data_IF_942134752547
#
_entry.id   IF_942134752547
#
_cell.length_a   1.000
_cell.length_b   1.000
_cell.length_c   1.000
_cell.angle_alpha   90.00
_cell.angle_beta   90.00
_cell.angle_gamma   90.00
#
_symmetry.space_group_name_H-M   'P 1'
#
loop_
_entity.id
_entity.type
_entity.pdbx_description
1 polymer ?
#
# COMPACT_ATOMS: atom_id res chain seq x y z
N UNK A 1 5.04 42.10 -30.46
CA UNK A 1 5.26 42.10 -29.22
C UNK A 1 3.96 41.44 -28.25
N UNK A 2 2.79 42.07 -28.26
CA UNK A 2 1.05 41.77 -27.81
C UNK A 2 1.29 40.23 -27.94
N UNK A 3 1.33 40.40 -29.52
CA UNK A 3 1.24 38.82 -29.84
C UNK A 3 1.54 37.66 -29.41
N UNK A 4 2.93 37.77 -28.92
CA UNK A 4 3.87 36.73 -28.18
C UNK A 4 3.64 36.67 -26.99
N UNK A 5 3.49 38.13 -26.15
CA UNK A 5 3.08 37.66 -24.69
C UNK A 5 1.98 37.11 -24.65
N UNK A 6 0.80 37.25 -25.36
CA UNK A 6 -0.67 36.42 -25.18
C UNK A 6 -0.22 34.64 -25.56
N UNK A 7 0.66 34.41 -26.41
CA UNK A 7 0.79 32.98 -26.43
C UNK A 7 1.55 32.59 -25.08
N UNK A 8 2.79 33.11 -24.72
CA UNK A 8 2.91 32.70 -23.65
C UNK A 8 2.42 32.59 -22.36
N UNK A 9 1.48 33.50 -22.32
CA UNK A 9 0.49 33.98 -20.89
C UNK A 9 -0.44 32.63 -20.98
N UNK A 10 -0.91 32.14 -22.49
CA UNK A 10 -1.72 30.79 -22.42
C UNK A 10 -0.87 29.69 -21.86
N UNK A 11 0.08 29.56 -22.49
CA UNK A 11 1.00 28.38 -21.83
C UNK A 11 1.29 28.70 -20.45
N UNK A 12 1.54 29.31 -19.92
CA UNK A 12 2.05 29.66 -18.67
C UNK A 12 0.93 29.07 -17.80
N UNK A 13 -0.03 29.26 -18.30
CA UNK A 13 -1.88 29.34 -17.28
C UNK A 13 -2.08 27.73 -17.73
N UNK A 14 -1.69 27.13 -18.81
CA UNK A 14 -2.04 25.77 -19.21
C UNK A 14 -1.23 24.33 -18.51
N UNK A 15 0.39 24.92 -18.39
CA UNK A 15 1.16 24.12 -17.82
C UNK A 15 0.79 23.68 -16.52
N UNK A 16 0.51 24.11 -15.97
CA UNK A 16 0.38 23.14 -14.03
C UNK A 16 -0.69 22.08 -13.97
N UNK A 17 -1.84 22.03 -14.88
CA UNK A 17 -2.81 21.22 -15.37
C UNK A 17 -2.31 19.82 -15.54
N UNK A 18 -0.87 19.75 -16.84
CA UNK A 18 -0.42 19.07 -16.81
C UNK A 18 0.45 17.91 -15.90
N UNK A 19 0.76 18.59 -15.00
CA UNK A 19 1.89 17.79 -13.32
C UNK A 19 1.93 18.12 -12.41
N UNK A 20 0.17 17.69 -12.10
CA UNK A 20 -0.57 17.27 -11.30
C UNK A 20 -0.49 16.12 -11.23
N UNK A 21 0.41 15.43 -10.87
CA UNK A 21 0.50 13.83 -9.83
C UNK A 21 0.26 13.76 -8.64
N UNK A 22 -1.14 13.35 -9.05
CA UNK A 22 -2.18 12.71 -8.04
C UNK A 22 -1.77 11.48 -7.16
N UNK A 23 -0.51 11.15 -6.52
CA UNK A 23 -0.45 9.80 -6.12
C UNK A 23 -1.76 9.23 -5.42
N UNK A 24 -1.64 8.20 -6.23
CA UNK A 24 -2.48 6.80 -5.94
C UNK A 24 -2.05 6.31 -4.43
N UNK A 25 -1.19 6.53 -3.86
CA UNK A 25 -0.76 5.86 -2.54
C UNK A 25 -2.08 6.35 -1.35
N UNK A 26 -2.17 5.36 -0.62
CA UNK A 26 -3.55 5.60 0.84
C UNK A 26 -2.85 5.29 1.77
N UNK A 27 -3.47 5.92 2.81
CA UNK A 27 -3.01 5.00 4.15
C UNK A 27 -3.19 4.16 4.51
N UNK A 28 -2.74 2.95 4.97
CA UNK A 28 -2.95 1.82 5.38
C UNK A 28 -2.55 1.62 7.07
N UNK A 29 -3.53 1.47 7.92
CA UNK A 29 -3.13 0.87 9.25
C UNK A 29 -3.28 -0.68 9.52
N UNK A 30 -1.86 -1.63 9.85
CA UNK A 30 -1.86 -2.72 10.38
C UNK A 30 -2.54 -2.80 11.73
N UNK A 31 -3.67 -3.47 11.36
CA UNK A 31 -4.77 -4.41 12.36
C UNK A 31 -4.21 -5.64 13.10
N UNK A 32 -3.29 -6.06 12.39
CA UNK A 32 -3.07 -7.49 12.93
C UNK A 32 -1.86 -7.95 11.98
N UNK A 33 -0.73 -8.85 12.99
CA UNK A 33 0.38 -9.41 12.07
C UNK A 33 -0.13 -11.01 12.88
N UNK A 34 0.31 -12.01 12.69
CA UNK A 34 0.40 -13.25 12.69
C UNK A 34 1.32 -14.14 11.30
N UNK A 35 1.78 -14.86 12.55
CA UNK A 35 3.04 -16.08 11.82
C UNK A 35 2.43 -17.10 10.94
N UNK A 36 3.10 -17.00 10.05
CA UNK A 36 2.00 -17.52 8.67
C UNK A 36 2.60 -19.03 8.50
N UNK A 37 1.25 -19.67 9.32
CA UNK A 37 1.30 -21.49 9.07
C UNK A 37 1.22 -21.72 7.84
N UNK A 38 2.73 -22.40 6.94
CA UNK A 38 2.72 -23.29 5.44
C UNK A 38 1.95 -24.61 5.93
N UNK A 39 0.92 -24.63 5.33
CA UNK A 39 0.48 -26.58 5.47
C UNK A 39 1.35 -27.19 4.74
N UNK A 40 2.57 -27.73 5.46
CA UNK A 40 3.35 -28.46 4.97
C UNK A 40 4.51 -28.29 5.60
N UNK A 41 4.98 -29.53 5.74
CA UNK A 41 6.98 -29.78 6.14
C UNK A 41 7.42 -29.31 5.35
N UNK A 42 7.63 -28.07 4.95
CA UNK A 42 8.63 -27.30 4.16
C UNK A 42 9.82 -26.65 4.99
N UNK A 43 10.61 -26.45 5.15
CA UNK A 43 12.18 -26.13 5.75
C UNK A 43 12.53 -24.85 5.16
N UNK A 44 11.75 -23.89 5.16
CA UNK A 44 12.00 -22.93 4.78
C UNK A 44 12.02 -22.07 5.91
N UNK A 45 13.87 -21.74 5.84
CA UNK A 45 14.17 -20.87 6.97
C UNK A 45 13.41 -19.51 7.32
N UNK A 46 13.07 -18.42 6.74
CA UNK A 46 12.47 -17.80 6.36
C UNK A 46 10.87 -17.35 7.31
N UNK A 47 10.93 -17.20 8.25
CA UNK A 47 9.56 -16.96 8.71
C UNK A 47 8.37 -15.30 8.07
N UNK A 48 7.54 -16.88 7.53
CA UNK A 48 6.86 -15.29 7.19
C UNK A 48 5.63 -14.87 8.26
N UNK A 49 4.73 -14.09 7.50
CA UNK A 49 3.65 -13.66 8.56
C UNK A 49 2.66 -12.93 7.38
N UNK A 50 1.40 -13.35 7.79
CA UNK A 50 0.12 -12.34 7.40
C UNK A 50 0.04 -11.21 8.55
N UNK A 51 0.14 -10.12 7.57
CA UNK A 51 -0.34 -9.01 7.55
C UNK A 51 -1.53 -8.19 7.44
N UNK A 52 -2.94 -8.14 8.37
CA UNK A 52 -3.32 -7.44 7.98
C UNK A 52 -3.29 -5.92 7.93
N UNK A 53 -4.38 -5.45 7.01
CA UNK A 53 -3.83 -3.81 7.34
C UNK A 53 -5.40 -2.93 6.22
N UNK A 54 -5.90 -2.07 6.74
CA UNK A 54 -6.65 -1.75 6.80
C UNK A 54 -6.61 -0.51 5.94
N UNK A 55 -7.23 0.00 4.68
CA UNK A 55 -6.92 0.98 3.52
C UNK A 55 -8.17 1.56 3.41
N UNK A 56 -8.98 2.62 3.65
CA UNK A 56 -10.11 2.75 3.30
C UNK A 56 -11.02 2.10 4.48
N UNK A 57 -12.11 1.27 3.65
CA UNK A 57 -13.05 0.35 4.50
C UNK A 57 -12.78 -0.78 3.73
N UNK A 58 -12.01 -1.06 3.39
CA UNK A 58 -11.24 -2.57 3.17
C UNK A 58 -9.81 -3.01 3.71
N UNK A 59 -10.22 -4.31 4.52
CA UNK A 59 -8.97 -5.09 5.33
C UNK A 59 -8.43 -6.00 4.05
N UNK A 60 -7.17 -5.55 3.78
CA UNK A 60 -6.55 -6.81 3.06
C UNK A 60 -5.32 -7.35 3.81
N UNK A 61 -5.44 -8.66 3.55
CA UNK A 61 -4.42 -9.65 4.52
C UNK A 61 -3.28 -9.94 3.33
N UNK A 62 -2.02 -9.69 3.77
CA UNK A 62 -0.80 -9.71 3.12
C UNK A 62 0.21 -10.94 3.23
N UNK A 63 1.06 -11.97 2.46
CA UNK A 63 2.11 -12.38 2.93
C UNK A 63 3.08 -11.66 3.43
N UNK A 64 3.74 -11.34 4.11
CA UNK A 64 4.96 -10.87 4.19
C UNK A 64 6.36 -11.47 4.98
N UNK A 65 7.42 -11.60 4.32
CA UNK A 65 8.35 -12.45 4.23
C UNK A 65 9.43 -11.09 4.46
N UNK A 66 10.12 -11.30 5.82
CA UNK A 66 11.70 -10.25 5.86
C UNK A 66 12.56 -10.61 5.06
N UNK A 67 13.35 -10.06 4.60
CA UNK A 67 14.55 -9.99 4.33
C UNK A 67 15.43 -10.10 5.38
N UNK A 68 16.75 -10.94 4.76
CA UNK A 68 17.54 -11.62 5.91
C UNK A 68 18.01 -9.99 6.31
N UNK A 69 17.89 -10.02 7.86
CA UNK A 69 18.75 -9.06 8.91
C UNK A 69 17.47 -7.94 9.24
N UNK A 70 16.49 -8.01 8.61
CA UNK A 70 14.94 -7.08 8.79
C UNK A 70 14.66 -7.38 9.87
N UNK A 71 14.40 -6.18 10.78
CA UNK A 71 13.44 -6.51 12.14
C UNK A 71 12.01 -6.45 11.87
N UNK A 72 11.20 -7.37 12.06
CA UNK A 72 10.01 -7.49 11.99
C UNK A 72 9.04 -6.49 12.40
N UNK A 73 9.68 -5.80 13.51
CA UNK A 73 8.79 -4.21 14.52
C UNK A 73 8.53 -3.65 13.26
N UNK A 74 8.80 -3.39 12.17
CA UNK A 74 8.29 -2.45 10.88
C UNK A 74 6.45 -2.66 10.44
N UNK A 75 6.51 -4.17 10.92
CA UNK A 75 5.06 -4.40 10.67
C UNK A 75 4.04 -4.62 12.22
N UNK A 76 4.74 -4.19 13.10
CA UNK A 76 3.38 -3.73 14.69
C UNK A 76 2.26 -3.19 14.55
N UNK A 77 1.19 -3.86 14.80
CA UNK A 77 -0.43 -3.39 14.95
C UNK A 77 -0.05 -1.56 15.27
N UNK A 78 -1.16 -0.94 14.84
CA UNK A 78 -1.70 -0.05 15.21
C UNK A 78 -0.68 0.83 14.23
N UNK A 79 0.46 0.27 13.75
CA UNK A 79 1.14 1.52 12.29
C UNK A 79 0.49 1.78 10.73
N UNK A 80 1.26 3.03 10.27
CA UNK A 80 0.48 3.50 9.80
C UNK A 80 2.02 3.14 8.20
N UNK A 81 1.16 3.29 7.42
CA UNK A 81 2.38 2.78 6.26
C UNK A 81 1.16 3.47 4.54
N UNK A 82 2.51 4.00 3.90
CA UNK A 82 1.69 4.92 2.73
C UNK A 82 1.62 2.75 1.68
N UNK A 83 0.39 3.14 1.21
CA UNK A 83 0.35 2.03 0.15
C UNK A 83 -0.14 2.14 -1.20
N UNK A 84 0.04 1.52 -2.02
CA UNK A 84 -0.55 1.45 -3.24
C UNK A 84 -1.25 -0.37 -4.00
N UNK A 85 -2.52 0.21 -3.63
CA UNK A 85 -3.48 -0.89 -3.97
C UNK A 85 -3.51 -1.66 -5.14
N UNK A 86 -3.13 -2.55 -5.88
CA UNK A 86 -3.13 -2.92 -7.44
C UNK A 86 -4.33 -4.14 -7.46
N UNK A 87 -4.49 -4.11 -8.59
CA UNK A 87 -5.50 -5.74 -8.73
C UNK A 87 -5.10 -6.71 -7.57
N UNK A 88 -4.59 -7.32 -7.35
CA UNK A 88 -3.84 -8.39 -6.70
C UNK A 88 -2.91 -8.49 -5.84
N UNK A 89 -2.53 -7.26 -5.86
CA UNK A 89 -0.68 -6.50 -4.71
C UNK A 89 -1.11 -5.37 -4.30
N UNK A 90 -0.12 -5.39 -3.27
CA UNK A 90 0.17 -3.96 -2.20
C UNK A 90 1.29 -3.91 -2.41
N UNK A 91 1.38 -2.42 -3.36
CA UNK A 91 2.77 -1.55 -3.38
C UNK A 91 3.40 -1.03 -2.06
N UNK A 92 3.89 -1.07 -1.30
CA UNK A 92 4.69 -0.10 -0.32
C UNK A 92 6.20 -0.03 -0.11
N UNK A 93 6.85 0.68 0.53
CA UNK A 93 7.90 1.60 0.04
C UNK A 93 8.60 1.07 1.47
N UNK A 94 9.88 0.57 1.39
CA UNK A 94 10.94 0.05 2.60
C UNK A 94 11.30 0.98 3.13
N UNK A 95 12.11 1.23 4.07
CA UNK A 95 12.92 2.31 4.78
C UNK A 95 13.91 2.70 3.84
N UNK A 96 14.35 2.28 2.91
CA UNK A 96 15.75 2.66 2.06
C UNK A 96 14.69 3.38 1.01
N UNK A 97 13.49 3.23 1.09
CA UNK A 97 12.29 3.90 -0.10
C UNK A 97 12.15 2.96 -1.44
N UNK A 98 12.82 1.86 -1.22
CA UNK A 98 12.37 0.43 -2.17
C UNK A 98 10.89 0.55 -1.83
N UNK A 99 10.46 0.70 -3.42
CA UNK A 99 9.39 -0.16 -3.53
C UNK A 99 9.47 -1.50 -3.98
N UNK A 100 7.76 -2.28 -2.67
CA UNK A 100 8.05 -3.92 -2.21
C UNK A 100 6.79 -3.90 -2.71
N UNK A 101 6.70 -5.25 -4.03
CA UNK A 101 5.29 -5.46 -4.05
C UNK A 101 4.63 -6.89 -3.41
N UNK A 102 3.83 -6.69 -2.55
CA UNK A 102 3.25 -7.97 -1.85
C UNK A 102 1.93 -8.72 -2.38
N UNK A 103 1.75 -10.25 -2.36
CA UNK A 103 0.29 -10.52 -2.82
C UNK A 103 -0.80 -10.26 -2.44
N UNK A 104 -1.88 -9.61 -2.63
CA UNK A 104 -3.17 -10.03 -1.64
C UNK A 104 -3.71 -11.45 -1.42
N UNK A 105 -3.59 -11.83 -0.47
CA UNK A 105 -3.57 -13.36 -0.21
C UNK A 105 -5.45 -13.04 0.05
N UNK A 106 -6.27 -12.24 1.06
CA UNK A 106 -7.70 -12.24 0.87
C UNK A 106 -7.77 -10.69 1.29
N UNK A 107 -9.03 -10.32 0.92
CA UNK A 107 -10.02 -8.99 1.13
C UNK A 107 -11.27 -9.06 1.95
N UNK A 108 -11.45 -7.96 2.68
CA UNK A 108 -13.06 -8.54 3.43
C UNK A 108 -13.32 -6.74 3.73
N UNK A 109 -14.87 -6.18 3.65
CA UNK A 109 -14.64 -5.03 4.47
C UNK A 109 -14.67 -5.09 6.18
N UNK A 110 -13.95 -3.62 6.27
CA UNK A 110 -13.64 -3.15 7.56
C UNK A 110 -14.68 -2.90 8.49
N UNK A 111 -16.28 -2.62 8.08
CA UNK A 111 -17.36 -2.99 8.96
C UNK A 111 -17.61 -4.34 8.66
N UNK A 112 -18.48 -4.94 9.24
CA UNK A 112 -19.73 -5.94 9.31
C UNK A 112 -20.74 -5.16 8.45
N UNK A 113 -21.70 -5.35 7.52
CA UNK A 113 -22.30 -5.09 6.64
C UNK A 113 -23.74 -4.70 8.04
N UNK A 114 -24.44 -3.56 8.29
CA UNK A 114 -25.36 -3.61 9.39
C UNK A 114 -26.12 -4.43 8.81
N UNK A 115 -27.18 -5.39 9.16
CA UNK A 115 -28.56 -5.52 8.50
C UNK A 115 -29.16 -4.69 8.22
N UNK A 116 -29.63 -4.82 7.53
CA UNK A 116 -30.62 -3.57 6.91
C UNK A 116 -32.24 -4.16 7.25
N UNK A 117 -32.49 -3.51 8.37
CA UNK A 117 -34.03 -3.25 9.15
C UNK A 117 -34.09 -4.52 10.27
#
# INVERSE_FOLDING_TARGET
MRRLIGVITLCLLSFPALCQSTSKYQVATIIEVKAHQAAGDSASDATSYDVSAKVGDTIYVVLYTPALGEVPQKYAAGREMLVLVGKNTITYNDLLGRSLQVPIQSQRPAAEPKPSK
#
